data_IF_126156740492
#
_entry.id   IF_126156740492
#
_cell.length_a   1.000
_cell.length_b   1.000
_cell.length_c   1.000
_cell.angle_alpha   90.00
_cell.angle_beta   90.00
_cell.angle_gamma   90.00
#
_symmetry.space_group_name_H-M   'P 1'
#
loop_
_entity.id
_entity.type
_entity.pdbx_description
1 polymer ?
#
# COMPACT_ATOMS: atom_id res chain seq x y z
N UNK A 1 -19.32 27.74 33.24
CA UNK A 1 -20.30 26.56 33.84
C UNK A 1 -21.23 26.13 33.01
N UNK A 2 -20.56 25.09 32.55
CA UNK A 2 -21.59 24.29 31.98
C UNK A 2 -20.89 23.03 31.95
N UNK A 3 -21.27 22.41 32.79
CA UNK A 3 -20.47 20.93 32.89
C UNK A 3 -22.14 20.22 32.49
N UNK A 4 -21.98 20.28 30.58
CA UNK A 4 -22.77 19.03 30.21
C UNK A 4 -21.54 17.67 30.26
N UNK A 5 -22.48 16.69 31.13
CA UNK A 5 -22.16 15.47 31.44
C UNK A 5 -22.59 14.79 30.04
N UNK A 6 -21.30 14.47 29.31
CA UNK A 6 -21.65 13.98 27.86
C UNK A 6 -21.98 12.69 28.05
N UNK A 7 -23.27 12.39 28.01
CA UNK A 7 -24.42 11.20 28.01
C UNK A 7 -24.16 11.08 26.35
N UNK A 8 -23.21 9.72 26.09
CA UNK A 8 -23.21 9.02 24.60
C UNK A 8 -24.57 8.68 24.01
N UNK A 9 -25.07 9.13 23.46
CA UNK A 9 -26.33 8.32 22.68
C UNK A 9 -25.83 7.65 21.82
N UNK A 10 -26.43 6.11 22.20
CA UNK A 10 -26.52 4.84 21.13
C UNK A 10 -27.18 4.95 20.18
N UNK A 11 -26.63 5.16 19.24
CA UNK A 11 -27.15 5.11 17.54
C UNK A 11 -27.77 3.61 17.45
N UNK A 12 -28.53 3.62 16.33
CA UNK A 12 -29.86 2.72 15.90
C UNK A 12 -28.89 2.19 14.43
N UNK A 13 -27.95 2.83 14.14
CA UNK A 13 -27.14 2.47 12.46
C UNK A 13 -26.15 1.05 12.81
N UNK A 14 -26.60 0.03 11.93
CA UNK A 14 -26.03 -1.10 11.96
C UNK A 14 -24.11 -1.28 11.69
N UNK A 15 -23.76 -0.14 11.51
CA UNK A 15 -22.28 -0.15 11.23
C UNK A 15 -21.68 0.82 12.56
N UNK A 16 -21.30 0.08 13.40
CA UNK A 16 -20.19 0.94 14.73
C UNK A 16 -19.52 1.19 14.30
N UNK A 17 -19.35 3.15 14.78
CA UNK A 17 -18.53 3.98 14.88
C UNK A 17 -17.31 4.13 15.65
N UNK A 18 -17.96 3.78 16.80
CA UNK A 18 -17.13 3.51 18.30
C UNK A 18 -17.14 2.48 18.81
N UNK A 19 -16.10 2.24 19.63
CA UNK A 19 -16.10 0.34 20.53
C UNK A 19 -16.81 0.77 21.19
N UNK A 20 -17.20 1.28 22.11
CA UNK A 20 -18.01 1.22 23.32
C UNK A 20 -19.56 1.33 23.16
N UNK A 21 -20.07 1.44 21.67
CA UNK A 21 -21.00 0.85 21.22
C UNK A 21 -21.59 -0.37 21.69
N UNK A 22 -20.50 -0.87 20.93
CA UNK A 22 -20.45 -2.65 21.09
C UNK A 22 -20.09 -3.45 22.34
N UNK A 23 -19.51 -2.57 23.16
CA UNK A 23 -19.79 -3.02 24.86
C UNK A 23 -21.01 -2.92 25.32
N UNK A 24 -21.89 -1.33 25.45
CA UNK A 24 -22.58 -1.31 25.50
C UNK A 24 -23.95 -1.91 25.27
N UNK A 25 -23.95 -2.45 23.81
CA UNK A 25 -24.84 -3.21 23.73
C UNK A 25 -25.09 -4.51 24.55
N UNK A 26 -23.50 -4.98 24.47
CA UNK A 26 -23.23 -6.37 25.48
C UNK A 26 -23.37 -5.99 26.67
N UNK A 27 -24.29 -5.39 27.53
CA UNK A 27 -24.27 -4.56 28.73
C UNK A 27 -22.73 -4.46 29.67
N UNK A 28 -21.92 -3.97 28.65
CA UNK A 28 -20.91 -3.87 29.45
C UNK A 28 -20.38 -2.06 29.75
N UNK A 29 -20.13 -1.77 30.67
CA UNK A 29 -19.37 0.01 30.86
C UNK A 29 -18.79 -0.24 29.92
N UNK A 30 -18.23 0.64 29.15
CA UNK A 30 -17.19 0.66 28.31
C UNK A 30 -17.25 2.54 28.16
N UNK A 31 -15.24 3.29 28.06
CA UNK A 31 -15.61 4.49 27.40
C UNK A 31 -14.53 4.49 26.61
N UNK A 32 -14.67 5.33 25.35
CA UNK A 32 -13.80 5.50 24.35
C UNK A 32 -13.01 6.98 24.59
N UNK A 33 -11.93 7.05 24.29
CA UNK A 33 -10.93 8.16 24.54
C UNK A 33 -10.76 8.45 22.92
N UNK A 34 -11.37 9.60 22.61
CA UNK A 34 -11.04 9.90 20.98
C UNK A 34 -10.68 11.75 21.16
N UNK A 35 -10.24 12.06 20.00
CA UNK A 35 -9.49 13.11 19.34
C UNK A 35 -10.82 13.61 18.77
N UNK A 36 -11.54 13.02 18.40
CA UNK A 36 -13.26 13.65 17.37
C UNK A 36 -14.03 13.63 18.07
N UNK A 37 -14.50 14.78 18.58
CA UNK A 37 -15.97 15.27 18.77
C UNK A 37 -17.25 14.63 18.47
N UNK A 38 -17.24 14.53 17.48
CA UNK A 38 -18.32 13.45 16.48
C UNK A 38 -17.71 12.16 15.50
N UNK A 39 -18.79 11.36 16.50
CA UNK A 39 -18.09 10.10 15.74
C UNK A 39 -17.99 9.68 14.16
N UNK A 40 -16.70 8.94 13.42
CA UNK A 40 -16.52 9.23 11.89
C UNK A 40 -17.34 8.24 11.23
N UNK A 41 -17.39 8.13 10.07
CA UNK A 41 -18.18 7.60 9.13
C UNK A 41 -17.44 5.95 9.40
N UNK A 42 -18.00 5.16 8.54
CA UNK A 42 -17.02 4.12 8.15
C UNK A 42 -15.97 4.36 7.35
N UNK A 43 -14.32 3.72 8.00
CA UNK A 43 -13.36 3.97 7.05
C UNK A 43 -13.04 5.33 6.85
N UNK A 44 -14.11 6.43 7.61
CA UNK A 44 -13.00 7.98 7.84
C UNK A 44 -11.94 8.04 8.48
N UNK A 45 -11.20 8.97 8.23
CA UNK A 45 -10.14 9.08 8.95
C UNK A 45 -8.84 7.75 9.50
N UNK A 46 -9.22 6.01 8.64
CA UNK A 46 -8.42 5.27 8.82
C UNK A 46 -7.21 5.18 8.81
N UNK A 47 -6.69 6.01 8.49
CA UNK A 47 -4.88 6.39 7.81
C UNK A 47 -4.97 6.07 6.44
N UNK A 48 -4.21 6.12 5.43
CA UNK A 48 -4.40 6.24 3.90
C UNK A 48 -2.28 6.03 3.90
N UNK A 49 -1.96 5.65 2.71
CA UNK A 49 -0.62 5.06 2.29
C UNK A 49 0.10 7.08 2.50
N UNK A 50 -0.53 7.78 2.47
CA UNK A 50 0.66 8.64 2.59
C UNK A 50 0.47 9.23 4.19
N UNK A 51 0.19 8.41 5.53
CA UNK A 51 -0.22 8.75 6.50
C UNK A 51 2.16 8.69 6.53
N UNK A 52 2.46 9.88 7.55
CA UNK A 52 3.60 9.93 7.78
C UNK A 52 3.70 10.74 8.97
N UNK A 53 4.89 10.41 9.99
CA UNK A 53 5.33 10.65 11.18
C UNK A 53 5.45 12.61 11.03
N UNK A 54 5.79 13.36 9.87
CA UNK A 54 5.22 14.69 9.31
C UNK A 54 4.28 15.47 10.21
N UNK A 55 3.19 14.74 9.73
CA UNK A 55 1.71 15.41 10.13
C UNK A 55 1.17 15.04 11.88
N UNK A 56 2.07 14.36 12.48
CA UNK A 56 2.25 13.95 14.08
C UNK A 56 3.22 15.20 14.42
N UNK A 57 2.28 15.76 15.94
CA UNK A 57 3.43 16.68 16.68
C UNK A 57 3.59 15.88 18.02
N UNK A 58 4.91 15.33 18.13
CA UNK A 58 5.86 14.69 19.19
C UNK A 58 5.21 15.07 20.72
N UNK A 59 5.20 16.86 20.94
CA UNK A 59 4.82 17.24 21.92
C UNK A 59 3.22 17.08 22.12
N UNK A 60 2.06 17.16 21.44
CA UNK A 60 0.81 16.53 21.63
C UNK A 60 0.73 15.06 22.02
N UNK A 61 1.78 14.05 21.51
CA UNK A 61 1.18 12.99 21.91
C UNK A 61 1.85 12.58 23.58
N UNK A 62 3.35 12.94 23.49
CA UNK A 62 3.58 13.20 25.05
C UNK A 62 2.62 13.48 25.91
N UNK A 63 2.06 15.09 25.91
CA UNK A 63 1.12 15.75 26.74
C UNK A 63 -0.37 14.39 26.94
N UNK A 64 -0.53 13.92 25.65
CA UNK A 64 -1.84 13.33 25.38
C UNK A 64 -1.46 11.86 26.75
N UNK A 65 -0.50 11.24 26.27
CA UNK A 65 0.48 10.07 26.85
C UNK A 65 0.09 10.88 28.52
N UNK A 66 0.37 11.61 29.09
CA UNK A 66 0.72 12.61 30.31
C UNK A 66 -0.54 12.58 30.51
N UNK A 67 -1.52 13.08 30.08
CA UNK A 67 -2.88 12.96 30.69
C UNK A 67 -3.14 11.54 30.84
N UNK A 68 -3.22 10.60 29.52
CA UNK A 68 -3.74 9.28 29.91
C UNK A 68 -3.18 8.73 31.44
N UNK A 69 -1.97 8.63 31.59
CA UNK A 69 -1.41 7.95 32.71
C UNK A 69 -1.81 8.62 34.45
N UNK A 70 -1.91 10.50 34.13
CA UNK A 70 -2.50 10.57 35.08
C UNK A 70 -4.08 10.72 35.32
N UNK A 71 -4.67 10.29 34.51
CA UNK A 71 -6.26 9.97 34.89
C UNK A 71 -6.70 8.40 35.25
N UNK A 72 -5.36 7.15 34.62
CA UNK A 72 -5.47 5.93 35.38
C UNK A 72 -4.79 6.08 36.54
N UNK A 73 -3.82 7.03 36.99
CA UNK A 73 -3.14 6.96 38.34
C UNK A 73 -4.22 7.15 38.81
N UNK A 74 -5.32 8.74 38.61
CA UNK A 74 -6.32 9.11 39.45
C UNK A 74 -7.34 8.04 39.90
N UNK A 75 -7.72 7.27 38.82
CA UNK A 75 -8.80 5.90 38.86
C UNK A 75 -8.53 5.20 40.03
N UNK A 76 -7.18 4.27 39.79
CA UNK A 76 -6.58 3.20 40.61
C UNK A 76 -6.30 3.96 42.03
N UNK A 77 -5.49 5.16 42.63
CA UNK A 77 -5.42 5.63 43.61
C UNK A 77 -6.81 6.88 44.51
N UNK A 78 -7.83 6.25 43.49
CA UNK A 78 -9.05 7.24 44.23
C UNK A 78 -8.59 8.65 44.51
N UNK A 79 -8.03 9.45 43.88
CA UNK A 79 -7.80 10.45 44.47
C UNK A 79 -8.45 11.67 43.43
N UNK A 80 -9.46 11.77 43.95
CA UNK A 80 -10.78 12.46 43.15
C UNK A 80 -10.85 14.22 43.15
N UNK A 81 -9.82 14.19 44.37
CA UNK A 81 -9.80 16.41 44.86
C UNK A 81 -8.11 16.74 44.72
N UNK A 82 -7.06 16.11 44.55
CA UNK A 82 -5.97 16.25 44.52
C UNK A 82 -5.16 16.27 43.13
N UNK A 83 -4.55 17.12 43.17
CA UNK A 83 -3.92 16.97 41.59
C UNK A 83 -2.72 15.94 42.22
N UNK A 84 -2.66 15.38 40.54
CA UNK A 84 -1.81 14.33 41.21
C UNK A 84 -0.18 14.61 40.69
N UNK A 85 0.59 14.90 41.84
CA UNK A 85 1.93 15.43 41.28
C UNK A 85 2.93 14.61 41.42
N UNK A 86 2.64 12.89 40.66
CA UNK A 86 3.37 11.68 40.48
C UNK A 86 4.15 11.87 39.19
N UNK A 87 3.52 12.70 38.64
CA UNK A 87 4.13 12.37 36.75
C UNK A 87 4.57 14.07 36.60
N UNK A 88 5.34 15.00 37.60
CA UNK A 88 5.67 16.14 37.42
C UNK A 88 6.79 16.19 36.46
N UNK A 89 6.92 17.29 35.53
CA UNK A 89 7.96 17.39 34.51
C UNK A 89 9.53 17.14 35.35
N UNK A 90 10.53 16.34 34.95
CA UNK A 90 11.70 16.08 35.62
C UNK A 90 11.83 14.91 37.15
N UNK A 91 10.66 14.08 37.45
CA UNK A 91 10.89 13.41 38.08
C UNK A 91 11.15 12.36 37.74
N UNK A 92 11.20 10.98 38.46
CA UNK A 92 11.73 9.71 38.19
C UNK A 92 10.67 8.88 37.42
N UNK A 93 9.46 9.18 37.49
CA UNK A 93 8.37 8.94 36.76
C UNK A 93 7.55 9.40 35.73
N UNK A 94 8.16 10.39 35.22
CA UNK A 94 8.30 11.39 34.17
C UNK A 94 8.15 10.42 33.01
N UNK A 95 6.85 11.01 31.74
CA UNK A 95 6.79 10.37 30.60
C UNK A 95 8.08 10.82 29.69
N UNK A 96 9.47 10.14 29.50
CA UNK A 96 10.55 9.94 28.53
C UNK A 96 10.05 10.24 27.15
N UNK A 97 10.69 11.18 26.83
CA UNK A 97 10.73 11.89 25.50
C UNK A 97 11.37 10.88 24.07
N UNK A 98 12.36 10.65 24.69
CA UNK A 98 13.29 9.83 23.85
C UNK A 98 12.68 8.42 23.31
N UNK A 99 11.91 8.05 24.47
CA UNK A 99 11.35 6.72 24.36
C UNK A 99 9.86 6.67 23.26
N UNK A 100 9.07 7.86 24.00
CA UNK A 100 7.91 8.21 22.61
C UNK A 100 8.57 8.17 21.00
N UNK A 101 9.71 8.97 21.00
CA UNK A 101 10.37 9.51 19.86
C UNK A 101 10.78 7.82 18.96
N UNK A 102 11.26 7.34 19.96
CA UNK A 102 11.72 6.14 19.32
C UNK A 102 10.50 4.88 18.86
N UNK A 103 9.80 4.97 19.80
CA UNK A 103 8.09 4.09 19.02
C UNK A 103 7.26 5.13 17.96
N UNK A 104 7.55 5.95 17.88
CA UNK A 104 6.81 6.90 16.89
C UNK A 104 7.63 6.54 15.70
N UNK A 105 9.21 6.78 15.40
CA UNK A 105 9.71 5.92 14.79
C UNK A 105 9.82 4.17 14.04
N UNK A 106 9.52 3.80 15.33
CA UNK A 106 9.59 2.63 14.75
C UNK A 106 8.12 2.23 13.69
N UNK A 107 7.01 2.89 14.88
CA UNK A 107 5.85 2.72 14.05
C UNK A 107 5.52 3.50 12.76
N UNK A 108 6.32 4.61 11.84
CA UNK A 108 6.30 5.26 11.13
C UNK A 108 6.48 4.56 10.21
N UNK A 109 8.16 3.66 10.42
CA UNK A 109 8.34 2.49 9.53
C UNK A 109 7.80 1.19 9.11
N UNK A 110 7.06 1.09 10.55
CA UNK A 110 6.15 -0.72 10.05
C UNK A 110 4.91 -0.18 9.28
N UNK A 111 4.28 -1.20 8.66
CA UNK A 111 2.80 -0.87 7.79
C UNK A 111 1.95 -1.36 8.65
N UNK A 112 1.05 -0.69 9.18
CA UNK A 112 0.13 -0.89 10.13
C UNK A 112 -1.48 -1.45 9.60
N UNK A 113 -1.24 -1.92 8.41
CA UNK A 113 -2.63 -2.23 7.45
C UNK A 113 -2.78 -3.88 7.62
N UNK A 114 -3.99 -4.15 8.07
CA UNK A 114 -4.30 -5.79 7.68
C UNK A 114 -2.70 -6.55 7.02
N UNK A 115 -3.56 -6.15 5.66
CA UNK A 115 -2.42 -6.97 4.40
C UNK A 115 -1.15 -7.19 4.81
N UNK A 116 -0.61 -6.42 5.39
CA UNK A 116 0.91 -6.30 5.48
C UNK A 116 1.36 -6.93 6.48
N UNK A 117 0.47 -6.71 7.78
CA UNK A 117 0.76 -7.44 9.20
C UNK A 117 0.36 -8.67 9.32
N UNK A 118 1.25 -9.81 8.83
CA UNK A 118 1.23 -11.03 9.16
C UNK A 118 0.75 -11.30 10.64
N UNK A 119 0.41 -12.99 10.87
CA UNK A 119 0.30 -13.12 12.06
C UNK A 119 1.38 -13.22 12.76
N UNK A 120 2.50 -13.64 12.27
CA UNK A 120 3.72 -14.17 13.05
C UNK A 120 4.89 -12.79 12.91
N UNK A 121 4.35 -11.60 12.56
CA UNK A 121 5.15 -10.53 12.02
C UNK A 121 6.71 -10.28 13.36
N UNK A 122 7.42 -9.88 13.20
CA UNK A 122 8.16 -9.38 13.56
C UNK A 122 8.13 -8.26 14.86
N UNK A 123 7.36 -7.66 14.21
CA UNK A 123 6.90 -6.27 14.99
C UNK A 123 5.49 -6.39 15.85
N UNK A 124 5.26 -8.03 15.97
CA UNK A 124 4.07 -8.10 16.93
C UNK A 124 4.91 -8.97 17.87
N UNK A 125 6.09 -9.69 18.06
CA UNK A 125 6.89 -10.33 18.88
C UNK A 125 7.36 -9.27 19.40
N UNK A 126 7.95 -8.31 18.99
CA UNK A 126 9.32 -7.09 19.79
C UNK A 126 7.88 -6.15 20.49
N UNK A 127 6.53 -5.86 19.96
CA UNK A 127 5.51 -5.47 21.05
C UNK A 127 5.27 -6.30 22.24
N UNK A 128 4.87 -7.85 22.00
CA UNK A 128 5.13 -8.62 23.00
C UNK A 128 6.22 -8.68 24.22
N UNK A 129 7.46 -8.41 23.29
CA UNK A 129 8.67 -8.90 24.00
C UNK A 129 8.46 -7.00 25.09
N UNK A 130 8.61 -5.71 24.40
CA UNK A 130 8.61 -4.54 25.43
C UNK A 130 7.53 -4.70 26.87
N UNK A 131 5.96 -4.98 26.16
CA UNK A 131 4.94 -5.53 26.87
C UNK A 131 5.55 -6.53 28.00
N UNK A 132 6.11 -7.43 28.09
CA UNK A 132 6.99 -8.07 28.65
C UNK A 132 7.36 -8.06 29.60
N UNK A 133 8.66 -6.78 29.17
CA UNK A 133 9.37 -5.78 30.12
C UNK A 133 9.16 -5.12 30.87
N UNK A 134 7.93 -4.38 30.65
CA UNK A 134 7.44 -3.47 31.61
C UNK A 134 5.67 -4.01 32.69
N UNK A 135 5.31 -5.42 32.14
CA UNK A 135 4.49 -6.34 32.75
C UNK A 135 4.34 -7.14 33.42
N UNK A 136 3.99 -7.50 34.14
CA UNK A 136 4.10 -9.27 34.96
C UNK A 136 3.42 -9.81 33.80
N UNK A 137 2.38 -10.05 33.03
CA UNK A 137 1.74 -11.28 32.09
C UNK A 137 1.20 -10.75 31.10
N UNK A 138 1.93 -11.14 30.27
CA UNK A 138 1.57 -11.18 28.60
C UNK A 138 0.93 -12.26 27.68
N UNK A 139 -0.01 -12.24 27.20
CA UNK A 139 -0.98 -13.01 26.29
C UNK A 139 -1.50 -12.51 25.51
N UNK A 140 -1.04 -13.18 24.50
CA UNK A 140 -1.54 -12.53 22.24
C UNK A 140 -2.20 -13.47 22.21
N UNK A 141 -3.65 -12.98 22.46
CA UNK A 141 -5.09 -13.28 21.92
C UNK A 141 -4.94 -13.13 20.20
N UNK A 142 -5.08 -13.96 19.65
CA UNK A 142 -5.50 -14.06 17.49
C UNK A 142 -6.78 -14.52 18.01
N UNK A 143 -7.76 -13.03 17.74
CA UNK A 143 -9.38 -13.27 17.61
C UNK A 143 -9.45 -12.95 16.58
N UNK A 144 -10.13 -14.23 15.70
CA UNK A 144 -10.78 -13.93 14.00
C UNK A 144 -12.02 -12.71 14.40
N UNK A 145 -11.99 -12.05 13.22
CA UNK A 145 -13.71 -11.46 13.58
C UNK A 145 -13.91 -11.75 12.57
N UNK A 146 -14.95 -12.83 12.46
CA UNK A 146 -16.18 -13.44 11.85
C UNK A 146 -17.19 -12.44 11.55
N UNK A 147 -17.34 -12.13 10.08
CA UNK A 147 -18.66 -11.68 10.10
C UNK A 147 -18.90 -10.49 8.81
N UNK A 148 -18.09 -9.17 8.71
CA UNK A 148 -17.85 -8.49 7.68
C UNK A 148 -17.16 -8.21 6.32
N UNK A 149 -15.62 -8.36 7.66
CA UNK A 149 -14.03 -7.81 6.74
C UNK A 149 -13.81 -9.31 6.63
N UNK A 150 -12.82 -9.76 5.52
CA UNK A 150 -11.97 -10.47 5.30
C UNK A 150 -10.73 -10.22 4.95
N UNK A 151 -9.41 -10.04 5.59
CA UNK A 151 -8.54 -9.62 5.30
C UNK A 151 -7.85 -10.19 4.89
N UNK A 152 -7.71 -10.59 3.18
CA UNK A 152 -6.55 -11.11 2.67
C UNK A 152 -5.01 -10.93 2.99
N UNK A 153 -4.41 -12.08 2.94
CA UNK A 153 -3.59 -12.35 3.20
C UNK A 153 -2.37 -11.22 2.30
N UNK A 154 -0.95 -11.65 2.63
CA UNK A 154 0.07 -10.38 1.65
C UNK A 154 -0.28 -11.14 -0.04
N UNK A 155 -0.87 -10.37 -1.11
CA UNK A 155 -0.63 -10.52 -2.06
C UNK A 155 0.35 -10.67 -2.76
N UNK A 156 1.51 -11.41 -2.86
CA UNK A 156 2.31 -11.26 -3.90
C UNK A 156 2.05 -11.72 -5.16
N UNK A 157 1.88 -10.41 -6.12
CA UNK A 157 1.93 -10.12 -7.54
C UNK A 157 3.11 -10.31 -7.95
N UNK A 158 2.98 -11.09 -9.08
CA UNK A 158 4.41 -11.03 -10.20
C UNK A 158 3.83 -10.36 -11.38
N UNK A 159 4.61 -8.58 -11.41
CA UNK A 159 4.22 -8.36 -12.36
C UNK A 159 4.75 -8.62 -13.52
N UNK A 160 4.07 -8.92 -14.70
CA UNK A 160 5.06 -9.17 -16.23
C UNK A 160 4.53 -7.93 -16.44
N UNK A 161 5.62 -7.40 -17.29
CA UNK A 161 6.35 -6.24 -18.02
C UNK A 161 6.42 -7.19 -19.28
N UNK A 162 5.57 -6.31 -20.31
CA UNK A 162 5.69 -6.90 -21.50
C UNK A 162 5.88 -5.34 -22.10
N UNK A 163 6.79 -5.21 -23.19
CA UNK A 163 7.08 -4.18 -24.13
C UNK A 163 6.30 -4.71 -25.65
N UNK A 164 4.91 -3.76 -25.58
CA UNK A 164 4.01 -4.24 -26.33
C UNK A 164 4.37 -2.74 -27.20
N UNK A 165 4.72 -2.93 -28.89
CA UNK A 165 5.03 -2.88 -29.80
C UNK A 165 6.23 -2.43 -30.27
N UNK A 166 7.25 -3.67 -30.49
CA UNK A 166 8.42 -2.82 -31.28
C UNK A 166 8.39 -2.45 -32.41
N UNK A 167 9.17 -1.37 -32.53
CA UNK A 167 9.44 -0.50 -33.57
C UNK A 167 10.13 -1.41 -34.66
N UNK A 168 11.50 -1.90 -33.55
CA UNK A 168 12.01 -3.48 -34.56
C UNK A 168 11.52 -4.11 -35.39
N UNK A 169 10.14 -4.76 -34.81
CA UNK A 169 9.33 -5.90 -35.64
C UNK A 169 8.90 -5.06 -37.05
N UNK A 170 8.17 -3.74 -37.00
CA UNK A 170 7.95 -3.88 -38.24
C UNK A 170 8.88 -3.55 -39.08
N UNK A 171 9.71 -2.30 -38.74
CA UNK A 171 11.16 -2.50 -39.43
C UNK A 171 12.02 -3.91 -40.34
N UNK A 172 11.74 -5.07 -39.50
CA UNK A 172 12.00 -6.48 -39.88
C UNK A 172 11.33 -6.87 -40.63
N UNK A 173 9.75 -6.88 -40.60
CA UNK A 173 8.44 -7.34 -41.04
C UNK A 173 8.63 -6.39 -42.57
N UNK A 174 8.47 -4.74 -42.77
CA UNK A 174 8.99 -4.25 -43.93
C UNK A 174 10.34 -4.70 -44.63
N UNK A 175 11.31 -4.82 -43.93
CA UNK A 175 12.33 -5.52 -44.71
C UNK A 175 12.39 -7.11 -45.55
N UNK A 176 11.97 -7.64 -44.54
CA UNK A 176 11.50 -9.30 -45.34
C UNK A 176 10.84 -8.94 -46.52
N UNK A 177 9.57 -8.13 -45.79
CA UNK A 177 8.27 -8.17 -47.61
C UNK A 177 9.13 -7.65 -48.31
N UNK A 178 9.51 -5.95 -48.53
CA UNK A 178 10.47 -5.22 -49.32
C UNK A 178 12.00 -6.66 -50.37
N UNK A 179 12.15 -7.64 -49.42
CA UNK A 179 13.83 -8.31 -50.24
C UNK A 179 12.53 -9.33 -50.69
N UNK A 180 11.47 -10.32 -50.37
CA UNK A 180 10.67 -10.77 -50.70
C UNK A 180 10.50 -10.49 -52.66
N UNK A 181 9.51 -8.98 -52.69
CA UNK A 181 9.40 -8.09 -53.48
C UNK A 181 10.39 -8.10 -54.51
N UNK A 182 11.23 -7.79 -54.41
CA UNK A 182 12.63 -7.57 -55.23
C UNK A 182 12.90 -8.67 -55.72
N UNK A 183 13.05 -9.86 -55.12
CA UNK A 183 13.55 -11.24 -55.89
C UNK A 183 12.45 -11.61 -57.05
N UNK A 184 11.76 -11.72 -56.08
CA UNK A 184 9.84 -11.93 -57.06
C UNK A 184 10.20 -11.30 -58.67
N UNK A 185 10.60 -10.41 -58.53
CA UNK A 185 10.22 -8.92 -59.76
C UNK A 185 12.21 -9.26 -60.71
N UNK A 186 12.70 -9.49 -59.58
CA UNK A 186 14.04 -9.91 -60.77
C UNK A 186 13.81 -11.08 -61.24
N UNK A 187 13.83 -12.46 -60.64
CA UNK A 187 12.94 -13.46 -61.28
C UNK A 187 12.29 -13.48 -62.46
N UNK A 188 10.81 -12.61 -62.54
CA UNK A 188 10.18 -12.73 -63.57
C UNK A 188 11.22 -11.19 -64.68
N UNK A 189 11.57 -10.49 -64.66
CA UNK A 189 12.46 -9.60 -65.32
C UNK A 189 13.15 -10.58 -65.38
N UNK A 190 14.02 -11.31 -65.54
CA UNK A 190 14.93 -11.95 -66.01
C UNK A 190 14.81 -12.74 -66.97
N UNK A 191 13.01 -14.00 -66.21
CA UNK A 191 12.50 -14.19 -67.03
C UNK A 191 12.33 -14.07 -68.39
N UNK A 192 11.47 -13.11 -68.30
CA UNK A 192 10.89 -12.05 -69.71
C UNK A 192 12.00 -11.47 -70.30
N UNK A 193 13.26 -10.81 -69.99
CA UNK A 193 14.39 -10.44 -70.69
C UNK A 193 15.64 -11.59 -71.55
N UNK A 194 15.56 -12.91 -70.60
CA UNK A 194 16.44 -14.03 -70.75
C UNK A 194 15.68 -14.50 -71.85
N UNK A 195 14.05 -14.64 -71.96
CA UNK A 195 13.31 -15.11 -73.53
C UNK A 195 13.49 -14.33 -74.57
N UNK A 196 13.11 -12.91 -74.06
CA UNK A 196 13.73 -11.75 -75.14
C UNK A 196 15.32 -12.03 -75.63
N UNK A 197 16.34 -12.20 -74.68
CA UNK A 197 17.52 -12.31 -75.48
C UNK A 197 17.82 -14.23 -76.20
N UNK A 198 17.32 -14.67 -75.13
CA UNK A 198 16.82 -16.34 -76.65
C UNK A 198 16.18 -16.55 -77.59
N UNK A 199 14.95 -15.57 -77.58
CA UNK A 199 14.26 -15.48 -79.16
C UNK A 199 15.32 -14.69 -79.97
N UNK A 200 16.01 -13.29 -79.93
CA UNK A 200 16.87 -12.61 -80.85
C UNK A 200 18.61 -13.96 -81.04
N UNK A 201 18.81 -14.66 -80.14
CA UNK A 201 19.93 -15.20 -80.59
C UNK A 201 19.54 -16.98 -81.54
N UNK A 202 18.15 -16.97 -81.25
CA UNK A 202 17.87 -17.27 -82.74
C UNK A 202 17.29 -16.89 -83.50
N UNK A 203 17.58 -15.58 -83.95
CA UNK A 203 17.16 -14.96 -84.77
C UNK A 203 18.46 -13.82 -85.35
N UNK A 204 19.34 -14.41 -85.69
CA UNK A 204 20.82 -14.30 -85.95
C UNK A 204 20.16 -13.55 -87.62
N UNK A 205 21.16 -12.59 -87.79
CA UNK A 205 20.85 -11.22 -89.34
C UNK A 205 21.72 -12.45 -89.94
N UNK A 206 20.77 -13.06 -91.02
CA UNK A 206 20.96 -13.45 -92.61
C UNK A 206 22.18 -12.63 -93.31
N UNK A 207 23.72 -13.02 -92.36
CA UNK A 207 24.76 -12.60 -93.47
C UNK A 207 24.23 -11.59 -94.64
N UNK A 208 24.41 -10.49 -95.47
CA UNK A 208 23.98 -10.02 -96.11
C UNK A 208 25.80 -10.16 -97.15
N UNK A 209 25.35 -10.76 -98.37
CA UNK A 209 26.42 -10.96 -99.61
C UNK A 209 26.70 -9.83 -99.93
N UNK A 210 27.80 -8.92 -99.98
CA UNK A 210 28.41 -7.98 -100.95
C UNK A 210 28.49 -8.59 -101.83
N UNK A 211 27.71 -8.09 -102.94
CA UNK A 211 28.20 -8.37 -104.35
C UNK A 211 28.97 -7.34 -104.92
N UNK A 212 29.85 -7.56 -105.60
CA UNK A 212 31.03 -6.60 -106.66
C UNK A 212 30.53 -6.73 -107.69
N UNK A 213 30.32 -5.81 -107.87
CA UNK A 213 30.71 -5.03 -109.81
C UNK A 213 30.32 -3.66 -109.69
#
# INVERSE_FOLDING_TARGET
MENSLRKITIRPNALIAWEHEQFSRMRVTATTLSRLSTAPELLENTGGLADNMHFTSESSIIRSVKLVDESIARHIYSQEKKSISIFVDDSSLDVTPSYIRSWLDLLSKTPRVALFLSKNDPFIKELEKELANHTAEVDVQHKTLDGMFTFYNSTSGKLHIYQVASVTFYLLLMLVIRSYLITLFSFIFITTRGLGDLISLFHRPRSQKVKTT
#
